data_IF_338209869036
#
_entry.id   IF_338209869036
#
_cell.length_a   1.000
_cell.length_b   1.000
_cell.length_c   1.000
_cell.angle_alpha   90.00
_cell.angle_beta   90.00
_cell.angle_gamma   90.00
#
_symmetry.space_group_name_H-M   'P 1'
#
loop_
_entity.id
_entity.type
_entity.pdbx_description
1 polymer ?
#
# COMPACT_ATOMS: atom_id res chain seq x y z
N UNK A 1 -3.61 -18.26 4.86
CA UNK A 1 -3.65 -18.69 6.13
C UNK A 1 -5.51 -18.84 5.90
N UNK A 2 -5.93 -20.12 6.88
CA UNK A 2 -7.36 -21.13 7.09
C UNK A 2 -7.80 -19.68 7.56
N UNK A 3 -9.05 -19.36 7.10
CA UNK A 3 -10.18 -18.60 7.98
C UNK A 3 -10.69 -19.49 9.69
N UNK A 4 -10.97 -17.89 9.84
CA UNK A 4 -11.80 -18.88 11.47
C UNK A 4 -10.09 -17.97 12.67
N UNK A 5 -11.15 -18.46 13.98
CA UNK A 5 -10.51 -18.19 15.02
C UNK A 5 -8.58 -19.68 15.28
N UNK A 6 -9.50 -20.76 15.17
CA UNK A 6 -8.74 -21.51 15.21
C UNK A 6 -7.55 -22.08 14.17
N UNK A 7 -7.99 -21.34 12.90
CA UNK A 7 -7.28 -21.41 11.70
C UNK A 7 -5.92 -20.51 12.24
N UNK A 8 -6.67 -18.95 12.41
CA UNK A 8 -5.53 -17.87 12.86
C UNK A 8 -4.19 -18.32 13.88
N UNK A 9 -4.66 -18.70 15.22
CA UNK A 9 -4.09 -19.06 16.10
C UNK A 9 -3.11 -20.09 16.12
N UNK A 10 -3.78 -21.25 15.22
CA UNK A 10 -2.34 -22.14 14.82
C UNK A 10 -1.27 -22.01 13.54
N UNK A 11 -1.64 -20.65 12.95
CA UNK A 11 -0.84 -20.30 12.13
C UNK A 11 0.60 -19.79 12.74
N UNK A 12 -0.64 -18.78 13.29
CA UNK A 12 0.57 -17.75 14.50
C UNK A 12 1.68 -18.69 15.99
N UNK A 13 1.11 -19.51 16.42
CA UNK A 13 1.60 -20.48 17.37
C UNK A 13 3.24 -21.23 16.86
N UNK A 14 2.85 -21.28 14.90
CA UNK A 14 3.58 -21.89 14.68
C UNK A 14 4.92 -20.69 14.24
N UNK A 15 4.16 -19.72 13.71
CA UNK A 15 5.02 -18.25 13.61
C UNK A 15 6.09 -18.40 14.21
N UNK A 16 5.56 -17.80 16.06
CA UNK A 16 6.33 -17.49 16.74
C UNK A 16 7.19 -18.63 17.33
N UNK A 17 6.94 -20.07 16.85
CA UNK A 17 7.72 -21.14 17.22
C UNK A 17 8.90 -20.88 16.46
N UNK A 18 9.00 -20.58 15.43
CA UNK A 18 10.28 -20.18 14.28
C UNK A 18 10.90 -18.79 14.47
N UNK A 19 9.86 -17.93 15.11
CA UNK A 19 10.50 -16.70 15.04
C UNK A 19 10.45 -16.10 16.31
N UNK A 20 11.03 -16.49 17.08
CA UNK A 20 10.93 -16.10 18.79
C UNK A 20 11.62 -14.56 18.91
N UNK A 21 13.06 -14.62 18.28
CA UNK A 21 13.56 -13.15 18.18
C UNK A 21 12.57 -12.13 17.15
N UNK A 22 11.49 -11.67 17.42
CA UNK A 22 11.14 -10.83 16.11
C UNK A 22 10.77 -9.06 16.51
N UNK A 23 10.87 -7.99 16.13
CA UNK A 23 10.12 -7.00 16.19
C UNK A 23 9.01 -6.46 15.51
N UNK A 24 7.90 -6.27 15.47
CA UNK A 24 7.03 -5.38 14.64
C UNK A 24 6.53 -3.94 15.03
N UNK A 25 7.68 -2.93 13.81
CA UNK A 25 7.21 -1.36 13.94
C UNK A 25 6.27 -0.96 12.91
N UNK A 26 5.30 -0.53 13.72
CA UNK A 26 4.21 0.24 13.21
C UNK A 26 5.03 1.53 12.73
N UNK A 27 5.12 1.58 11.39
CA UNK A 27 5.46 3.00 10.77
C UNK A 27 3.94 4.22 11.05
N UNK A 28 2.91 3.43 10.00
CA UNK A 28 1.64 4.47 10.16
C UNK A 28 0.64 4.37 10.42
N UNK A 29 -0.69 4.49 10.52
CA UNK A 29 -1.42 3.96 10.65
C UNK A 29 -2.94 5.08 10.23
N UNK A 30 -3.69 4.33 9.39
CA UNK A 30 -5.06 5.26 8.87
C UNK A 30 -6.02 4.81 9.36
N UNK A 31 -7.25 5.22 9.61
CA UNK A 31 -8.62 5.31 9.97
C UNK A 31 -9.61 5.80 9.10
N UNK A 32 -10.52 4.73 8.44
CA UNK A 32 -11.74 5.46 7.43
C UNK A 32 -12.75 5.01 7.86
N UNK A 33 -13.83 4.89 8.80
CA UNK A 33 -15.16 4.23 8.98
C UNK A 33 -14.37 3.21 10.46
N UNK A 34 -15.07 1.96 9.79
CA UNK A 34 -14.64 0.87 10.03
C UNK A 34 -13.47 -0.30 9.81
N UNK A 35 -12.49 0.70 9.10
CA UNK A 35 -11.32 0.12 8.25
C UNK A 35 -10.17 0.96 8.54
N UNK A 36 -9.35 0.19 9.19
CA UNK A 36 -7.80 0.46 9.45
C UNK A 36 -6.64 -0.24 8.92
N UNK A 37 -5.77 0.98 8.26
CA UNK A 37 -4.80 0.46 7.72
C UNK A 37 -3.34 0.62 8.44
N UNK A 38 -2.39 -0.32 8.23
CA UNK A 38 -1.83 -0.38 8.96
C UNK A 38 -0.02 -0.40 8.35
N UNK A 39 0.96 0.10 8.06
CA UNK A 39 2.00 -0.03 7.32
C UNK A 39 3.15 -0.70 8.21
N UNK A 40 3.83 -1.28 8.17
CA UNK A 40 4.69 -2.53 9.36
C UNK A 40 6.13 -2.69 8.74
N UNK A 41 6.78 -2.45 9.23
CA UNK A 41 7.92 -2.95 9.00
C UNK A 41 8.54 -4.02 10.24
N UNK A 42 8.80 -5.45 10.06
CA UNK A 42 8.97 -6.20 10.50
C UNK A 42 10.44 -6.76 10.71
N UNK A 43 11.01 -7.47 11.77
CA UNK A 43 12.39 -7.50 11.89
C UNK A 43 11.92 -8.84 12.54
N UNK A 44 12.75 -9.92 11.88
CA UNK A 44 12.71 -11.84 12.31
C UNK A 44 14.23 -11.93 12.23
N UNK A 45 14.23 -12.87 13.39
CA UNK A 45 15.20 -13.81 13.76
C UNK A 45 16.58 -12.61 14.17
N UNK A 46 16.18 -11.83 14.85
CA UNK A 46 17.44 -10.41 15.45
C UNK A 46 17.56 -9.39 14.27
N UNK A 47 16.80 -9.31 13.10
CA UNK A 47 16.82 -8.80 11.67
C UNK A 47 17.74 -9.20 10.67
N UNK A 48 17.91 -10.32 10.61
CA UNK A 48 18.34 -10.89 9.86
C UNK A 48 17.09 -11.18 8.25
N UNK A 49 16.33 -10.91 8.74
CA UNK A 49 15.40 -10.81 7.58
C UNK A 49 14.48 -9.94 8.23
N UNK A 50 14.07 -8.81 6.99
CA UNK A 50 13.24 -7.92 7.15
C UNK A 50 12.07 -7.69 5.95
N UNK A 51 10.73 -7.13 6.21
CA UNK A 51 9.62 -7.41 5.70
C UNK A 51 9.29 -6.05 5.94
N UNK A 52 8.16 -5.54 4.48
CA UNK A 52 6.89 -4.48 4.85
C UNK A 52 5.79 -4.97 4.52
N UNK A 53 5.09 -4.42 5.14
CA UNK A 53 3.26 -5.41 5.19
C UNK A 53 2.65 -4.19 5.71
N UNK A 54 1.39 -4.10 4.63
CA UNK A 54 0.88 -3.07 4.23
C UNK A 54 -0.90 -4.00 4.66
N UNK A 55 -1.61 -3.72 5.69
CA UNK A 55 -2.36 -4.16 6.32
C UNK A 55 -3.36 -3.90 6.24
N UNK A 56 -4.69 -3.79 6.01
CA UNK A 56 -6.08 -3.39 6.54
C UNK A 56 -7.03 -4.49 7.02
N UNK A 57 -7.34 -3.84 8.06
CA UNK A 57 -8.49 -4.64 9.19
C UNK A 57 -9.99 -3.72 8.88
N UNK A 58 -10.95 -4.73 9.10
CA UNK A 58 -12.09 -4.23 8.74
C UNK A 58 -12.50 -4.56 10.50
N UNK A 59 -13.51 -3.96 11.11
CA UNK A 59 -13.90 -3.53 12.82
C UNK A 59 -15.50 -4.17 12.17
N UNK A 60 -15.92 -5.09 13.36
CA UNK A 60 -17.58 -4.60 13.41
C UNK A 60 -17.67 -3.64 14.66
N UNK A 61 -19.10 -3.74 14.95
CA UNK A 61 -19.88 -2.64 16.16
C UNK A 61 -18.84 -2.59 17.06
N UNK A 62 -18.54 -4.09 18.02
CA UNK A 62 -17.85 -4.07 18.82
C UNK A 62 -16.36 -3.49 18.89
N UNK A 63 -15.60 -3.15 18.08
CA UNK A 63 -14.58 -2.94 17.89
C UNK A 63 -13.68 -4.27 17.26
N UNK A 64 -14.05 -5.64 17.58
CA UNK A 64 -13.43 -6.86 16.71
C UNK A 64 -12.65 -6.75 15.43
N UNK A 65 -11.77 -7.45 15.05
CA UNK A 65 -11.42 -7.45 13.55
C UNK A 65 -12.29 -8.47 13.35
N UNK A 66 -12.82 -8.37 12.21
CA UNK A 66 -13.65 -9.46 11.25
C UNK A 66 -13.36 -9.64 10.15
N UNK A 67 -12.17 -8.62 9.35
CA UNK A 67 -11.47 -9.04 8.21
C UNK A 67 -10.58 -8.47 8.10
N UNK A 68 -9.42 -9.38 7.14
CA UNK A 68 -7.76 -8.67 7.47
C UNK A 68 -7.43 -9.37 5.63
N UNK A 69 -7.25 -8.22 5.09
CA UNK A 69 -6.20 -8.07 4.34
C UNK A 69 -4.87 -7.63 3.99
N UNK A 70 -4.15 -8.33 3.49
CA UNK A 70 -2.65 -7.93 3.82
C UNK A 70 -1.84 -8.09 2.05
N UNK A 71 -0.62 -6.95 1.76
CA UNK A 71 0.08 -7.15 0.90
C UNK A 71 1.97 -7.30 2.38
N UNK A 72 2.54 -8.21 1.52
CA UNK A 72 3.95 -8.17 2.35
C UNK A 72 4.96 -8.53 1.41
N UNK A 73 6.07 -7.33 0.92
CA UNK A 73 7.31 -7.90 0.43
C UNK A 73 8.36 -7.61 1.09
N UNK A 74 9.73 -7.83 0.65
CA UNK A 74 11.13 -8.04 1.39
C UNK A 74 11.38 -5.86 1.35
N UNK A 75 12.01 -6.05 2.58
CA UNK A 75 12.53 -4.77 3.07
C UNK A 75 14.20 -4.49 2.27
N UNK A 76 13.73 -3.56 1.66
CA UNK A 76 15.32 -3.41 0.88
C UNK A 76 15.87 -1.93 1.28
N UNK A 77 17.25 -1.87 1.43
CA UNK A 77 18.08 -0.84 2.28
C UNK A 77 18.28 -0.22 1.50
N UNK A 78 17.66 1.23 1.48
CA UNK A 78 17.97 2.46 0.37
C UNK A 78 18.88 2.39 -0.14
N UNK A 79 19.76 2.64 -1.44
CA UNK A 79 20.84 2.45 -2.13
C UNK A 79 21.28 3.82 -2.99
N UNK A 80 22.43 4.35 -3.14
CA UNK A 80 22.55 5.32 -4.07
C UNK A 80 21.75 7.02 -3.44
N UNK A 81 21.54 7.07 -2.52
CA UNK A 81 20.70 8.20 -1.96
C UNK A 81 19.32 8.39 -1.86
N UNK A 82 18.21 6.67 -2.65
CA UNK A 82 17.24 6.78 -2.60
C UNK A 82 16.77 6.77 -1.00
N UNK A 83 15.62 7.14 -1.25
CA UNK A 83 14.47 7.54 0.55
C UNK A 83 14.46 6.08 0.24
N UNK A 84 13.95 5.90 1.91
CA UNK A 84 12.85 5.06 3.06
C UNK A 84 12.49 4.21 1.91
N UNK A 85 12.11 2.67 1.44
CA UNK A 85 10.67 2.17 1.16
C UNK A 85 9.72 2.68 1.89
N UNK A 86 9.66 2.29 3.14
CA UNK A 86 8.88 2.69 4.42
C UNK A 86 8.81 3.74 5.21
N UNK A 87 10.27 4.37 5.51
CA UNK A 87 10.32 5.43 5.93
C UNK A 87 10.09 6.90 5.25
N UNK A 88 9.38 7.71 6.16
CA UNK A 88 9.21 8.95 5.90
C UNK A 88 8.82 10.06 6.84
N UNK A 89 8.06 11.35 6.80
CA UNK A 89 7.71 12.13 7.49
C UNK A 89 5.94 11.70 7.39
N UNK A 90 5.35 11.70 8.50
CA UNK A 90 4.08 11.05 8.82
C UNK A 90 3.32 12.30 9.66
N UNK A 91 2.36 13.08 9.63
CA UNK A 91 1.55 13.61 9.87
C UNK A 91 0.19 14.09 9.26
N UNK A 92 -0.98 13.26 10.00
CA UNK A 92 -2.21 14.13 9.50
C UNK A 92 -2.92 15.41 10.01
N UNK A 93 -3.02 15.72 9.12
CA UNK A 93 -3.24 17.11 8.54
C UNK A 93 -4.92 17.40 7.76
N UNK A 94 -5.11 18.43 7.87
CA UNK A 94 -5.98 19.04 6.63
C UNK A 94 -7.88 17.55 6.55
N UNK A 95 -8.34 17.36 8.01
CA UNK A 95 -9.16 16.23 7.97
C UNK A 95 -10.40 16.51 7.18
N UNK A 96 -10.77 17.85 7.03
CA UNK A 96 -11.96 18.41 5.96
C UNK A 96 -11.60 18.55 5.11
N UNK A 97 -10.27 17.91 4.65
CA UNK A 97 -10.43 17.72 2.95
C UNK A 97 -10.35 16.42 2.62
N UNK A 98 -10.44 14.92 4.24
CA UNK A 98 -10.52 13.65 3.45
C UNK A 98 -11.15 13.28 2.27
N UNK A 99 -12.49 14.02 2.30
CA UNK A 99 -13.35 13.25 0.98
C UNK A 99 -12.79 14.37 -0.53
N UNK A 100 -12.66 15.43 -0.40
CA UNK A 100 -12.05 15.60 -1.31
C UNK A 100 -10.85 14.84 -1.81
N UNK A 101 -9.31 14.60 -1.13
CA UNK A 101 -8.34 13.93 -1.50
C UNK A 101 -8.49 12.44 -1.87
N UNK A 102 -9.70 11.78 -1.52
CA UNK A 102 -9.86 10.53 -1.87
C UNK A 102 -10.50 10.87 -3.56
N UNK A 103 -11.40 12.05 -3.35
CA UNK A 103 -11.59 11.76 -4.82
C UNK A 103 -11.20 12.08 -6.01
N UNK A 104 -9.43 12.90 -5.38
CA UNK A 104 -8.62 12.80 -6.34
C UNK A 104 -7.96 12.06 -7.16
N UNK A 105 -7.60 11.21 -5.43
CA UNK A 105 -6.88 10.01 -5.58
C UNK A 105 -7.48 8.57 -6.89
N UNK A 106 -9.29 8.74 -6.19
CA UNK A 106 -9.76 8.17 -6.99
C UNK A 106 -10.15 8.52 -8.65
N UNK A 107 -10.08 9.70 -9.06
CA UNK A 107 -9.90 10.36 -10.10
C UNK A 107 -8.29 10.06 -10.75
N UNK A 108 -7.53 9.88 -9.92
CA UNK A 108 -6.12 10.13 -10.92
C UNK A 108 -6.25 7.83 -11.07
N UNK A 109 -5.82 7.46 -10.39
CA UNK A 109 -6.51 5.65 -10.30
C UNK A 109 -6.63 5.62 -11.53
N UNK A 110 -8.22 6.20 -11.86
CA UNK A 110 -9.27 6.16 -12.72
C UNK A 110 -8.77 6.45 -13.89
N UNK A 111 -8.43 7.60 -14.23
CA UNK A 111 -8.22 8.80 -15.65
C UNK A 111 -6.97 8.33 -16.12
N UNK A 112 -5.71 7.94 -15.26
CA UNK A 112 -4.45 7.70 -15.69
C UNK A 112 -4.28 6.40 -15.84
N UNK A 113 -4.32 5.17 -14.28
CA UNK A 113 -4.13 4.02 -14.65
C UNK A 113 -5.63 3.08 -15.24
N UNK A 114 -6.46 3.42 -15.33
CA UNK A 114 -7.24 2.60 -16.45
C UNK A 114 -7.59 2.89 -17.19
N UNK A 115 -7.74 4.59 -17.86
CA UNK A 115 -7.94 5.24 -19.20
C UNK A 115 -7.11 5.47 -19.85
N UNK A 116 -5.73 5.23 -19.37
CA UNK A 116 -4.58 5.73 -19.60
C UNK A 116 -4.09 7.06 -20.23
N UNK A 117 -5.01 7.75 -19.35
CA UNK A 117 -5.17 9.66 -20.06
C UNK A 117 -3.71 10.33 -19.42
N UNK A 118 -2.52 9.90 -19.66
CA UNK A 118 -1.30 10.45 -19.25
C UNK A 118 -1.35 11.87 -19.39
N UNK A 119 -1.84 12.10 -20.87
CA UNK A 119 -1.74 14.20 -20.51
C UNK A 119 -2.62 14.44 -19.62
N UNK A 120 -3.19 14.15 -18.65
CA UNK A 120 -4.07 14.69 -17.60
C UNK A 120 -2.89 14.68 -16.50
N UNK A 121 -1.49 13.94 -16.43
CA UNK A 121 -0.94 13.34 -14.92
C UNK A 121 -0.70 14.34 -14.14
N UNK A 122 -0.21 15.94 -14.69
CA UNK A 122 0.06 17.02 -14.39
C UNK A 122 -1.07 17.45 -13.32
N UNK A 123 -2.30 17.43 -13.32
CA UNK A 123 -3.68 17.57 -12.42
C UNK A 123 -3.62 17.02 -11.57
N UNK A 124 -3.15 16.15 -11.08
CA UNK A 124 -3.45 14.88 -10.02
C UNK A 124 -1.72 15.22 -9.29
N UNK A 125 -0.63 15.11 -9.66
CA UNK A 125 1.08 14.62 -9.20
C UNK A 125 1.69 16.28 -9.06
N UNK A 126 1.81 16.92 -8.17
CA UNK A 126 2.83 18.10 -7.81
C UNK A 126 4.04 17.52 -8.55
N UNK A 127 4.74 18.38 -9.30
CA UNK A 127 6.76 18.11 -9.30
C UNK A 127 7.40 17.52 -9.18
N UNK A 128 7.52 18.36 -7.83
CA UNK A 128 8.53 17.62 -6.61
C UNK A 128 8.16 16.27 -6.13
N UNK A 129 7.53 15.52 -6.68
CA UNK A 129 6.75 14.39 -6.34
C UNK A 129 8.16 13.53 -5.78
N UNK A 130 7.71 13.59 -3.88
CA UNK A 130 8.83 12.61 -3.72
C UNK A 130 8.55 11.22 -3.53
N UNK A 131 9.12 10.42 -3.67
CA UNK A 131 9.00 8.65 -4.39
C UNK A 131 10.20 7.73 -3.24
N UNK A 132 9.08 6.67 -3.11
CA UNK A 132 9.87 6.40 -1.67
C UNK A 132 9.66 4.81 -2.51
N UNK A 133 9.31 4.67 -3.67
CA UNK A 133 9.00 2.97 -3.95
C UNK A 133 10.59 2.80 -5.18
N UNK A 134 11.83 2.00 -5.11
CA UNK A 134 13.00 2.14 -5.01
C UNK A 134 13.44 1.60 -6.97
N UNK A 135 12.43 1.54 -7.08
CA UNK A 135 11.97 0.89 -8.91
C UNK A 135 12.11 2.22 -9.59
N UNK A 136 11.16 3.44 -8.90
CA UNK A 136 11.19 4.68 -9.87
C UNK A 136 11.70 5.74 -9.02
N UNK A 137 12.50 6.60 -10.41
CA UNK A 137 13.00 8.06 -9.99
C UNK A 137 12.21 8.49 -8.87
N UNK A 138 12.88 9.90 -8.59
CA UNK A 138 12.41 11.22 -7.67
C UNK A 138 11.43 12.07 -9.19
N UNK A 139 10.51 12.97 -8.53
CA UNK A 139 9.63 13.56 -9.31
C UNK A 139 8.84 13.00 -10.06
N UNK A 140 7.81 14.18 -10.24
CA UNK A 140 6.30 13.82 -10.92
C UNK A 140 6.84 13.26 -12.62
N UNK A 141 7.88 13.48 -13.31
CA UNK A 141 8.31 12.54 -14.60
C UNK A 141 8.79 11.50 -14.72
N UNK A 142 9.27 11.12 -13.64
CA UNK A 142 10.12 9.84 -13.35
C UNK A 142 8.91 8.84 -12.93
N UNK A 143 7.51 9.02 -12.12
CA UNK A 143 6.77 8.22 -12.06
C UNK A 143 5.70 8.37 -13.15
N UNK A 144 5.48 9.27 -14.06
CA UNK A 144 5.04 9.15 -15.27
C UNK A 144 5.85 8.61 -16.37
N UNK A 145 6.98 8.37 -16.57
CA UNK A 145 7.20 7.43 -17.20
C UNK A 145 7.61 6.19 -17.18
N UNK A 146 8.06 6.10 -15.70
CA UNK A 146 7.72 4.54 -15.41
C UNK A 146 6.39 4.05 -15.86
N UNK A 147 5.08 4.51 -15.22
CA UNK A 147 3.93 4.37 -15.97
C UNK A 147 4.08 3.70 -17.24
N UNK A 148 4.28 4.98 -17.80
CA UNK A 148 4.58 4.56 -19.87
C UNK A 148 5.43 3.38 -19.79
N UNK A 149 6.29 3.22 -19.26
CA UNK A 149 7.09 2.34 -20.11
C UNK A 149 7.04 0.59 -19.18
N UNK A 150 6.21 0.35 -18.10
CA UNK A 150 6.08 -1.01 -17.95
C UNK A 150 4.41 -1.06 -17.86
N UNK A 151 4.10 -0.41 -18.79
CA UNK A 151 2.48 -0.84 -19.19
C UNK A 151 1.57 -0.96 -18.16
N UNK A 152 1.78 0.15 -16.47
CA UNK A 152 1.51 0.03 -15.52
C UNK A 152 -0.55 0.44 -15.37
N UNK A 153 -0.83 -0.57 -15.34
CA UNK A 153 -2.43 -0.13 -15.03
C UNK A 153 -2.89 -0.29 -13.82
N UNK A 154 -4.29 -0.05 -13.68
CA UNK A 154 -5.13 -0.81 -12.24
C UNK A 154 -6.36 -1.54 -13.25
N UNK A 155 -6.27 -2.94 -12.68
CA UNK A 155 -7.80 -3.54 -13.03
C UNK A 155 -8.88 -3.08 -12.66
N UNK A 156 -8.54 -3.40 -11.29
CA UNK A 156 -9.69 -2.06 -10.46
C UNK A 156 -9.19 -1.98 -8.98
N UNK A 157 -9.59 -1.10 -8.30
CA UNK A 157 -8.77 -0.66 -6.71
C UNK A 157 -10.12 -0.62 -5.85
N UNK A 158 -9.70 -2.17 -5.25
CA UNK A 158 -11.02 -2.72 -4.42
C UNK A 158 -10.90 -1.96 -3.04
N UNK A 159 -10.16 -1.17 -2.33
CA UNK A 159 -10.85 -0.54 -1.17
C UNK A 159 -9.94 1.33 -1.74
N UNK A 160 -10.55 2.34 -0.89
CA UNK A 160 -9.65 3.09 -0.97
C UNK A 160 -9.97 4.00 0.62
N UNK A 161 -9.54 3.99 1.32
CA UNK A 161 -8.90 4.57 2.37
C UNK A 161 -8.53 6.27 2.46
N UNK A 162 -9.53 7.36 3.58
CA UNK A 162 -8.50 8.25 3.30
C UNK A 162 -8.95 9.23 4.75
N UNK A 163 -7.94 9.71 5.38
CA UNK A 163 -7.69 10.32 6.49
C UNK A 163 -6.94 11.64 6.27
N UNK A 164 -7.43 12.68 6.16
CA UNK A 164 -7.26 14.18 6.12
C UNK A 164 -6.29 13.93 4.49
N UNK A 165 -4.44 14.47 4.88
CA UNK A 165 -3.86 14.74 3.51
C UNK A 165 -3.67 13.18 3.14
N UNK A 166 -3.87 12.13 4.12
CA UNK A 166 -3.52 10.54 3.62
C UNK A 166 -4.32 9.83 2.57
N UNK A 167 -4.18 9.30 1.62
CA UNK A 167 -5.06 8.29 1.12
C UNK A 167 -4.53 6.73 0.62
N UNK A 168 -4.79 5.68 1.14
CA UNK A 168 -4.61 4.64 0.69
C UNK A 168 -5.28 3.69 -0.10
N UNK A 169 -4.78 3.60 -1.22
CA UNK A 169 -5.60 2.73 -2.48
C UNK A 169 -5.07 0.75 -1.90
N UNK A 170 -6.04 0.08 -2.11
CA UNK A 170 -5.74 -1.50 -2.26
C UNK A 170 -6.62 -1.82 -3.70
N UNK A 171 -5.78 -2.67 -4.22
CA UNK A 171 -6.34 -3.30 -5.16
C UNK A 171 -5.61 -4.42 -6.48
N UNK A 172 -5.84 -4.69 -7.33
CA UNK A 172 -5.15 -5.32 -8.54
C UNK A 172 -4.29 -4.14 -9.72
N UNK A 173 -3.49 -4.38 -9.95
CA UNK A 173 -2.44 -3.72 -11.14
C UNK A 173 -1.74 -4.59 -11.87
N UNK A 174 -1.90 -4.44 -12.88
CA UNK A 174 -0.90 -4.76 -14.07
C UNK A 174 0.43 -4.00 -14.61
N UNK A 175 1.55 -4.83 -13.84
CA UNK A 175 2.75 -4.46 -14.55
C UNK A 175 3.86 -5.22 -15.42
N UNK A 176 4.00 -4.52 -16.99
CA UNK A 176 4.41 -5.62 -17.78
C UNK A 176 4.02 -7.51 -17.79
N UNK A 177 2.51 -7.05 -17.77
CA UNK A 177 1.83 -8.44 -18.09
C UNK A 177 1.80 -9.16 -16.61
N UNK A 178 2.23 -8.83 -15.80
CA UNK A 178 2.16 -9.73 -14.34
C UNK A 178 1.44 -8.80 -13.41
N UNK A 179 -0.28 -9.76 -12.79
CA UNK A 179 -0.44 -9.04 -11.80
C UNK A 179 -0.44 -8.72 -10.85
N UNK A 180 -0.06 -8.13 -10.02
CA UNK A 180 0.41 -7.66 -8.51
C UNK A 180 -1.29 -6.90 -7.46
N UNK A 181 -0.99 -7.78 -6.32
CA UNK A 181 -1.89 -7.44 -5.31
C UNK A 181 -1.29 -5.47 -5.00
N UNK A 182 -1.88 -4.95 -4.73
CA UNK A 182 -0.88 -3.24 -4.96
C UNK A 182 -1.71 -2.42 -3.78
N UNK A 183 -0.74 -2.00 -2.69
CA UNK A 183 -1.31 -1.11 -2.06
C UNK A 183 -0.44 0.09 -2.30
N UNK A 184 -1.21 1.44 -2.50
CA UNK A 184 -0.41 2.83 -3.06
C UNK A 184 -0.79 3.68 -1.31
N UNK A 185 -0.12 4.66 -0.95
CA UNK A 185 -0.02 5.59 0.36
C UNK A 185 -0.27 7.14 -0.69
N UNK A 186 -0.64 7.70 -0.40
CA UNK A 186 -0.28 8.73 -1.36
C UNK A 186 -0.67 10.12 0.19
N UNK A 187 0.78 10.68 0.06
CA UNK A 187 0.25 12.05 1.07
C UNK A 187 -0.44 13.24 -0.32
N UNK A 188 -0.90 14.49 0.31
CA UNK A 188 -2.09 15.49 -0.89
C UNK A 188 -1.18 16.41 0.17
N UNK A 189 -1.07 18.01 -0.66
CA UNK A 189 -1.10 19.08 -0.26
C UNK A 189 -1.45 19.70 -1.44
N UNK A 190 -2.63 20.79 -1.16
CA UNK A 190 -2.89 22.08 -2.29
C UNK A 190 -3.89 21.07 -3.27
N UNK A 191 -3.82 20.03 -2.94
CA UNK A 191 -5.07 18.61 -3.96
C UNK A 191 -4.15 17.89 -4.80
N UNK A 192 -2.84 18.10 -5.13
CA UNK A 192 -2.17 17.49 -5.94
C UNK A 192 -1.49 16.51 -4.91
N UNK A 193 -1.05 15.20 -5.56
CA UNK A 193 -0.26 13.99 -4.59
C UNK A 193 1.20 14.57 -4.53
N UNK A 194 1.79 14.77 -3.96
CA UNK A 194 3.18 15.24 -3.51
C UNK A 194 3.94 14.05 -2.75
N UNK A 195 3.63 12.78 -2.25
CA UNK A 195 4.40 12.16 -1.70
C UNK A 195 3.86 10.49 -2.29
N UNK A 196 4.47 9.46 -2.45
CA UNK A 196 4.08 8.00 -3.04
C UNK A 196 5.00 7.11 -2.04
N UNK A 197 4.35 6.06 -1.72
CA UNK A 197 4.73 4.87 -1.26
C UNK A 197 3.94 3.34 -1.91
N UNK A 198 4.34 2.52 -2.34
CA UNK A 198 3.41 1.19 -2.66
C UNK A 198 4.50 0.33 -1.75
N UNK A 199 3.54 -0.91 -1.18
CA UNK A 199 3.47 -2.28 -1.60
C UNK A 199 3.13 -3.14 -2.02
N UNK A 200 3.73 -3.88 -2.88
CA UNK A 200 3.33 -5.08 -4.06
C UNK A 200 3.58 -6.26 -3.42
N UNK A 201 2.95 -7.27 -4.05
CA UNK A 201 2.94 -8.68 -4.32
C UNK A 201 2.38 -9.29 -5.43
N UNK A 202 2.74 -10.28 -6.37
CA UNK A 202 2.83 -10.86 -7.16
C UNK A 202 1.42 -11.61 -6.94
N UNK A 203 0.20 -11.72 -7.85
CA UNK A 203 -1.16 -12.24 -7.57
C UNK A 203 -0.78 -14.05 -7.31
N UNK A 204 -0.57 -14.58 -6.08
CA UNK A 204 -0.86 -16.06 -6.34
C UNK A 204 -1.99 -16.95 -7.48
N UNK A 205 -1.63 -18.01 -8.46
CA UNK A 205 -2.47 -19.01 -8.71
C UNK A 205 -3.71 -19.27 -7.67
N UNK A 206 -4.78 -18.78 -8.83
CA UNK A 206 -6.21 -19.37 -8.03
C UNK A 206 -5.84 -20.75 -7.12
N UNK A 207 -5.32 -21.74 -7.58
CA UNK A 207 -5.03 -22.85 -7.18
C UNK A 207 -4.33 -23.04 -6.07
N UNK A 208 -3.33 -22.42 -5.67
CA UNK A 208 -2.61 -22.01 -4.85
C UNK A 208 -2.52 -21.23 -3.40
N UNK A 209 -4.20 -20.21 -3.57
CA UNK A 209 -4.98 -19.74 -2.36
C UNK A 209 -5.40 -20.81 -1.76
N UNK A 210 -5.12 -20.12 -0.27
CA UNK A 210 -6.09 -20.74 0.69
C UNK A 210 -7.42 -20.47 1.01
N UNK A 211 -7.66 -19.59 0.38
CA UNK A 211 -9.19 -18.72 0.31
C UNK A 211 -8.48 -17.85 -0.75
N UNK A 212 -10.08 -17.29 -1.03
CA UNK A 212 -10.45 -16.37 -2.40
C UNK A 212 -9.97 -14.91 -1.31
N UNK A 213 -9.13 -14.68 -0.45
CA UNK A 213 -9.36 -13.56 0.23
C UNK A 213 -8.37 -12.64 0.00
N UNK A 214 -7.68 -13.02 -1.27
CA UNK A 214 -6.59 -11.02 -1.33
C UNK A 214 -7.31 -9.90 -2.28
N UNK A 215 -8.96 -9.98 -2.26
CA UNK A 215 -9.56 -9.57 -2.60
C UNK A 215 -11.09 -9.93 -2.20
#
# INVERSE_FOLDING_TARGET
MPDGKEGFAAFFANFFERHPEREMKIVRTIEDGNLVFVHVHQYLNGGEAQWVTTDTFRADENGRIVEHWDVIDYYRVPENGQLDQIFGDFEIKDLDKTVANKKTVRRFLTEIFQNGELEQWSDYVAEDLIQHNHEIGQGSQAYKNYVAEHDLTFDFVFQLLGQGNYVVSYGQTQIDGVAYAQYDIFRLENGLIVEHWDNKEVMPKVEDLTNRGKF
#
